data_IF_162630154286
#
_entry.id   IF_162630154286
#
_cell.length_a   1.000
_cell.length_b   1.000
_cell.length_c   1.000
_cell.angle_alpha   90.00
_cell.angle_beta   90.00
_cell.angle_gamma   90.00
#
_symmetry.space_group_name_H-M   'P 1'
#
loop_
_entity.id
_entity.type
_entity.pdbx_description
1 polymer ?
#
# COMPACT_ATOMS: atom_id res chain seq x y z
N UNK A 1 -12.43 4.12 -6.09
CA UNK A 1 -10.70 5.00 -5.29
C UNK A 1 -10.28 3.50 -4.29
N UNK A 2 -8.88 4.19 -3.88
CA UNK A 2 -8.72 3.04 -2.87
C UNK A 2 -7.74 3.96 -2.02
N UNK A 3 -8.37 3.52 -0.84
CA UNK A 3 -7.33 4.50 0.04
C UNK A 3 -6.97 3.93 1.30
N UNK A 4 -5.92 3.89 2.14
CA UNK A 4 -5.50 3.97 2.92
C UNK A 4 -6.70 3.95 4.57
N UNK A 5 -7.00 2.46 5.01
CA UNK A 5 -7.61 2.88 6.21
C UNK A 5 -7.06 3.71 7.54
N UNK A 6 -7.34 4.74 7.73
CA UNK A 6 -6.57 4.97 9.28
C UNK A 6 -6.40 4.43 10.14
N UNK A 7 -5.69 4.30 10.63
CA UNK A 7 -4.84 3.31 11.57
C UNK A 7 -3.49 3.66 12.12
N UNK A 8 -3.13 3.42 13.70
CA UNK A 8 -2.36 3.26 14.23
C UNK A 8 -0.98 2.34 13.87
N UNK A 9 -1.52 1.05 13.40
CA UNK A 9 -1.13 0.40 13.04
C UNK A 9 0.00 0.71 11.97
N UNK A 10 -0.76 0.90 10.65
CA UNK A 10 -0.50 1.51 9.58
C UNK A 10 0.71 2.65 9.80
N UNK A 11 -0.05 3.68 10.55
CA UNK A 11 1.70 4.85 10.81
C UNK A 11 2.39 4.18 11.54
N UNK A 12 2.30 3.56 12.29
CA UNK A 12 3.87 2.20 12.92
C UNK A 12 4.65 1.97 11.42
N UNK A 13 3.97 1.13 11.06
CA UNK A 13 4.49 0.29 10.14
C UNK A 13 5.42 1.20 9.02
N UNK A 14 4.56 2.52 8.81
CA UNK A 14 5.07 3.45 7.59
C UNK A 14 6.11 4.02 8.25
N UNK A 15 6.59 4.00 9.63
CA UNK A 15 7.17 5.19 10.11
C UNK A 15 8.82 3.53 10.21
N UNK A 16 8.51 2.38 10.50
CA UNK A 16 9.40 1.39 10.81
C UNK A 16 10.24 1.25 9.24
N UNK A 17 9.38 1.48 8.09
CA UNK A 17 9.88 1.84 6.96
C UNK A 17 10.75 2.31 7.08
N UNK A 18 10.34 3.66 7.26
CA UNK A 18 11.45 4.81 6.99
C UNK A 18 12.79 4.52 7.56
N UNK A 19 12.84 4.20 8.88
CA UNK A 19 13.64 4.05 9.70
C UNK A 19 14.29 2.86 8.82
N UNK A 20 13.86 1.82 8.93
CA UNK A 20 14.29 0.78 8.33
C UNK A 20 15.69 0.93 6.73
N UNK A 21 14.91 2.63 6.03
CA UNK A 21 15.62 2.82 4.75
C UNK A 21 16.88 3.80 5.41
N UNK A 22 16.65 4.44 6.53
CA UNK A 22 17.50 5.38 7.03
C UNK A 22 18.75 4.35 7.59
N UNK A 23 18.56 3.14 7.90
CA UNK A 23 19.32 2.35 8.61
C UNK A 23 19.64 1.57 7.54
N UNK A 24 19.45 1.60 6.14
CA UNK A 24 20.15 0.78 5.49
C UNK A 24 19.73 -0.74 5.28
N UNK A 25 18.44 -0.92 6.08
CA UNK A 25 17.73 -2.16 5.80
C UNK A 25 17.00 -2.41 4.37
N UNK A 26 16.63 -3.43 4.27
CA UNK A 26 16.13 -3.62 2.90
C UNK A 26 14.18 -3.64 3.54
N UNK A 27 13.44 -3.60 2.59
CA UNK A 27 12.03 -3.20 3.20
C UNK A 27 11.73 -4.90 2.59
N UNK A 28 12.22 -5.53 2.60
CA UNK A 28 12.12 -7.25 2.34
C UNK A 28 12.07 -7.33 3.63
N UNK A 29 13.22 -7.03 4.38
CA UNK A 29 13.81 -7.97 5.84
C UNK A 29 12.32 -6.96 6.56
N UNK A 30 11.82 -5.81 6.17
CA UNK A 30 11.24 -4.90 7.40
C UNK A 30 9.72 -5.42 6.98
N UNK A 31 9.26 -5.51 5.60
CA UNK A 31 8.00 -6.49 5.33
C UNK A 31 8.00 -7.84 5.95
N UNK A 32 8.87 -8.67 6.04
CA UNK A 32 9.19 -10.07 6.55
C UNK A 32 8.85 -9.82 8.12
N UNK A 33 9.23 -8.89 8.62
CA UNK A 33 9.51 -8.89 10.26
C UNK A 33 8.04 -8.64 10.33
N UNK A 34 7.28 -7.66 9.40
CA UNK A 34 5.93 -7.38 10.10
C UNK A 34 4.58 -8.23 9.39
N UNK A 35 5.26 -9.22 8.48
CA UNK A 35 4.43 -10.13 7.83
C UNK A 35 4.13 -9.28 7.12
N UNK A 36 4.52 -8.60 6.62
CA UNK A 36 3.79 -7.96 5.13
C UNK A 36 4.76 -7.33 3.52
N UNK A 37 4.25 -7.88 2.63
CA UNK A 37 5.05 -8.48 1.16
C UNK A 37 5.56 -6.62 0.97
N UNK A 38 6.43 -7.21 0.42
CA UNK A 38 6.94 -5.51 0.07
C UNK A 38 6.06 -4.85 -1.10
N UNK A 39 5.46 -5.30 -1.49
CA UNK A 39 4.84 -4.83 -2.74
C UNK A 39 4.20 -3.98 -1.91
N UNK A 40 3.24 -4.77 -0.87
CA UNK A 40 1.95 -4.25 0.04
C UNK A 40 2.62 -3.45 0.45
N UNK A 41 3.87 -2.69 1.14
CA UNK A 41 4.60 -1.69 1.75
C UNK A 41 4.50 -0.86 0.77
N UNK A 42 5.18 -0.84 -0.59
CA UNK A 42 4.88 0.29 -1.64
C UNK A 42 3.63 0.53 -1.67
N UNK A 43 2.47 -0.42 -1.79
CA UNK A 43 1.18 0.52 -2.44
C UNK A 43 0.74 1.14 -1.03
N UNK A 44 0.62 1.15 0.08
CA UNK A 44 0.49 1.62 1.34
C UNK A 44 1.24 3.01 1.47
N UNK A 45 2.32 2.72 0.83
CA UNK A 45 3.11 3.96 1.07
C UNK A 45 2.65 5.43 -0.13
N UNK A 46 2.43 4.57 -1.28
CA UNK A 46 1.89 5.34 -2.25
C UNK A 46 0.61 6.28 -1.54
N UNK A 47 -0.46 5.23 -1.32
CA UNK A 47 -1.93 5.86 -1.10
C UNK A 47 -1.54 6.85 0.29
N UNK A 48 -0.63 6.31 0.74
CA UNK A 48 -0.70 7.20 2.41
C UNK A 48 0.24 8.93 1.62
N UNK A 49 1.03 8.77 0.87
CA UNK A 49 1.32 10.27 0.77
C UNK A 49 0.90 10.40 -0.60
N UNK A 50 0.17 10.30 -1.25
CA UNK A 50 -0.82 10.83 -2.45
C UNK A 50 -2.29 10.97 -2.45
N UNK A 51 -3.01 9.80 -1.54
CA UNK A 51 -4.15 10.33 -0.83
C UNK A 51 -5.11 8.95 -2.02
N UNK A 52 -6.37 8.80 -1.80
CA UNK A 52 -7.21 8.10 -2.73
C UNK A 52 -6.56 8.15 -4.71
N UNK A 53 -6.76 6.67 -4.56
CA UNK A 53 -6.11 6.14 -5.93
C UNK A 53 -6.97 5.49 -6.34
N UNK A 54 -6.96 5.59 -8.01
CA UNK A 54 -7.79 4.12 -8.61
C UNK A 54 -6.61 2.81 -9.02
N UNK A 55 -7.16 2.05 -9.04
CA UNK A 55 -6.05 0.38 -9.29
C UNK A 55 -5.07 0.89 -10.38
N UNK A 56 -5.90 1.52 -11.33
CA UNK A 56 -4.96 1.71 -12.92
C UNK A 56 -3.64 2.68 -12.66
N UNK A 57 -4.13 3.70 -11.82
CA UNK A 57 -3.17 4.89 -11.00
C UNK A 57 -2.35 4.14 -10.47
N UNK A 58 -3.02 3.63 -9.56
CA UNK A 58 -1.82 2.75 -8.53
C UNK A 58 -0.98 1.55 -9.26
N UNK A 59 -1.05 0.84 -10.29
CA UNK A 59 -0.55 0.14 -10.96
C UNK A 59 0.95 0.47 -11.59
N UNK A 60 0.33 1.72 -12.16
CA UNK A 60 1.11 2.96 -13.10
C UNK A 60 2.35 3.58 -12.04
N UNK A 61 1.96 3.93 -11.01
CA UNK A 61 2.79 4.60 -9.83
C UNK A 61 4.07 3.69 -9.63
N UNK A 62 3.44 2.10 -9.54
CA UNK A 62 4.24 1.34 -8.98
C UNK A 62 4.89 0.30 -9.79
N UNK A 63 4.59 0.78 -10.99
CA UNK A 63 5.53 -0.17 -12.81
C UNK A 63 5.20 -1.67 -12.69
N UNK A 64 3.79 -1.69 -11.95
CA UNK A 64 3.19 -3.28 -11.68
C UNK A 64 1.80 -2.95 -12.88
N UNK A 65 1.62 -4.47 -13.47
CA UNK A 65 0.59 -5.05 -14.16
C UNK A 65 -0.49 -4.93 -13.06
N UNK A 66 -1.59 -4.28 -13.98
CA UNK A 66 -3.41 -4.30 -13.63
C UNK A 66 -3.12 -5.34 -12.69
N UNK A 67 -3.24 -6.79 -13.20
CA UNK A 67 -3.74 -7.71 -12.85
C UNK A 67 -2.85 -7.95 -11.31
N UNK A 68 -1.74 -7.61 -11.48
CA UNK A 68 -1.11 -7.67 -10.12
C UNK A 68 -1.43 -7.06 -9.24
N UNK A 69 -1.61 -5.70 -9.77
CA UNK A 69 -2.27 -4.81 -8.01
C UNK A 69 -3.50 -5.13 -7.87
N UNK A 70 -4.23 -5.49 -8.86
CA UNK A 70 -6.14 -6.20 -8.06
C UNK A 70 -5.90 -7.05 -7.04
N UNK A 71 -4.38 -8.10 -7.29
CA UNK A 71 -4.33 -9.25 -6.12
C UNK A 71 -3.75 -8.24 -4.98
N UNK A 72 -2.99 -7.86 -5.23
CA UNK A 72 -2.51 -7.07 -3.72
C UNK A 72 -3.28 -5.99 -3.54
N UNK A 73 -4.25 -5.41 -4.12
CA UNK A 73 -5.33 -4.65 -3.43
C UNK A 73 -6.32 -5.58 -2.92
N UNK A 74 -6.64 -6.56 -3.46
CA UNK A 74 -7.84 -7.73 -2.94
C UNK A 74 -6.88 -8.19 -1.18
N UNK A 75 -5.73 -8.35 -0.93
CA UNK A 75 -4.74 -9.03 0.21
C UNK A 75 -5.32 -7.90 0.97
N UNK A 76 -4.53 -6.47 0.88
CA UNK A 76 -5.01 -5.50 1.50
C UNK A 76 -6.20 -4.82 2.20
N UNK A 77 -6.99 -5.04 1.12
CA UNK A 77 -8.58 -5.04 1.52
C UNK A 77 -9.19 -6.18 2.81
N UNK A 78 -8.50 -7.08 2.43
CA UNK A 78 -8.97 -8.23 3.12
C UNK A 78 -8.50 -8.32 4.59
N UNK A 79 -7.60 -8.01 4.63
CA UNK A 79 -6.50 -7.60 5.91
C UNK A 79 -6.44 -6.24 6.85
N UNK A 80 -7.89 -5.09 6.06
CA UNK A 80 -8.18 -3.94 6.71
C UNK A 80 -7.53 -2.44 6.25
N UNK A 81 -6.34 -2.90 5.84
CA UNK A 81 -5.53 -2.05 5.76
C UNK A 81 -5.58 -0.72 4.50
N UNK A 82 -6.67 -1.64 3.30
CA UNK A 82 -7.26 -0.26 2.52
C UNK A 82 -8.78 -0.62 2.77
N UNK A 83 -9.45 0.38 1.69
CA UNK A 83 -10.84 0.64 1.96
C UNK A 83 -11.02 0.92 0.24
N UNK A 84 -12.10 0.67 -0.07
CA UNK A 84 -12.40 1.00 -1.64
C UNK A 84 -13.56 1.54 -1.38
N UNK A 85 -13.59 2.23 -2.33
CA UNK A 85 -15.08 3.65 -2.44
C UNK A 85 -15.35 3.62 -4.15
N UNK A 86 -16.30 3.20 -4.66
CA UNK A 86 -16.73 4.02 -5.82
C UNK A 86 -15.92 5.53 -6.21
N UNK A 87 -15.71 5.62 -7.33
CA UNK A 87 -15.24 7.26 -8.14
C UNK A 87 -16.09 7.22 -8.32
N UNK A 88 -16.08 9.10 -8.29
CA UNK A 88 -17.19 10.07 -8.82
C UNK A 88 -17.54 10.10 -10.06
N UNK A 89 -16.43 9.58 -11.27
CA UNK A 89 -16.28 9.54 -12.16
C UNK A 89 -16.10 8.14 -13.03
N UNK A 90 -16.61 7.22 -12.20
CA UNK A 90 -16.28 5.44 -12.44
C UNK A 90 -17.13 4.93 -11.92
N UNK A 91 -18.73 4.72 -12.94
CA UNK A 91 -19.29 4.37 -13.04
C UNK A 91 -19.73 2.53 -13.33
#
# INVERSE_FOLDING_TARGET
MVNVSDSPQLRMILALRRLGSALSMSNRAVGSALGIKDADLTVLDVLHREGPLTPTELARRTRTHLATMTGVLRRLERGGWVERRPDAADR
#
